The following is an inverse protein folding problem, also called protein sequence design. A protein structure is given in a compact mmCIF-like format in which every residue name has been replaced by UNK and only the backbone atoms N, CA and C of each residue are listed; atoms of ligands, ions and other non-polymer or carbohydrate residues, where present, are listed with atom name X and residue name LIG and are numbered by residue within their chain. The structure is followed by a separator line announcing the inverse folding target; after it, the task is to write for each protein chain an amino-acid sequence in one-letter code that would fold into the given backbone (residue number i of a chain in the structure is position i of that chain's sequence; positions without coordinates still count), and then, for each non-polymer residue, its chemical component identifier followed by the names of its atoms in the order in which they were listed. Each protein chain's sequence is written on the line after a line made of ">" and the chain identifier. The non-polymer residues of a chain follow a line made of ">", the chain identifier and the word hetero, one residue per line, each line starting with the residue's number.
data_IF_067179353152
#
_entry.id   IF_067179353152
#
_cell.length_a   1.000
_cell.length_b   1.000
_cell.length_c   1.000
_cell.angle_alpha   90.00
_cell.angle_beta   90.00
_cell.angle_gamma   90.00
#
_symmetry.space_group_name_H-M   'P 1'
#
loop_
_entity.id
_entity.type
_entity.pdbx_description
1 polymer ?
#
# COMPACT_ATOMS: atom_id res chain seq x y z
N UNK A 1 23.10 -11.10 5.52
CA UNK A 1 24.17 -11.62 5.68
C UNK A 1 24.34 -12.79 5.71
N UNK A 2 25.29 -13.54 5.35
CA UNK A 2 25.16 -15.31 4.92
C UNK A 2 25.58 -15.54 6.52
N UNK A 3 25.08 -16.75 6.68
CA UNK A 3 25.53 -17.68 8.25
C UNK A 3 26.45 -17.46 8.61
N UNK A 4 27.51 -17.93 7.74
CA UNK A 4 28.74 -17.89 7.73
C UNK A 4 29.35 -16.46 8.29
N UNK A 5 29.31 -15.42 7.91
CA UNK A 5 29.65 -13.88 8.41
C UNK A 5 28.81 -13.90 9.86
N UNK A 6 27.88 -14.05 10.41
CA UNK A 6 27.35 -13.52 11.41
C UNK A 6 27.59 -14.58 12.65
N UNK A 7 27.80 -16.28 12.23
CA UNK A 7 29.03 -17.02 13.19
C UNK A 7 30.28 -16.39 13.39
N UNK A 8 30.82 -15.84 12.61
CA UNK A 8 32.53 -15.09 12.60
C UNK A 8 32.26 -13.79 13.65
N UNK A 9 31.46 -13.03 13.38
CA UNK A 9 31.29 -12.33 13.96
C UNK A 9 30.95 -11.97 15.87
N UNK A 10 30.17 -13.61 15.67
CA UNK A 10 29.98 -14.05 17.10
C UNK A 10 30.72 -14.68 17.78
N UNK A 11 31.99 -15.07 16.99
CA UNK A 11 32.93 -15.98 17.91
C UNK A 11 34.36 -14.92 18.33
N UNK A 12 33.89 -13.72 17.85
CA UNK A 12 34.98 -12.89 17.97
C UNK A 12 34.58 -11.71 19.67
N UNK A 13 33.50 -11.66 19.80
CA UNK A 13 32.53 -11.21 20.55
C UNK A 13 32.53 -11.86 22.12
N UNK A 14 33.05 -13.25 21.75
CA UNK A 14 33.07 -14.33 22.67
C UNK A 14 34.44 -14.03 23.63
N UNK A 15 34.76 -14.52 24.82
CA UNK A 15 35.75 -14.12 25.71
C UNK A 15 36.10 -15.87 25.89
N UNK A 16 35.07 -16.50 25.61
CA UNK A 16 35.26 -17.68 26.50
C UNK A 16 35.67 -19.13 25.17
N UNK A 17 35.66 -18.52 23.65
CA UNK A 17 35.83 -19.00 22.39
C UNK A 17 36.70 -18.49 20.93
N UNK A 18 38.11 -19.30 21.04
CA UNK A 18 38.75 -18.74 19.94
C UNK A 18 38.49 -19.30 18.56
N UNK A 19 39.41 -18.29 17.63
CA UNK A 19 38.86 -18.60 16.53
C UNK A 19 40.33 -18.50 15.09
N UNK A 20 40.85 -19.07 14.16
CA UNK A 20 41.77 -18.66 13.58
C UNK A 20 41.24 -18.03 12.42
N UNK A 21 41.66 -16.93 12.37
CA UNK A 21 40.96 -16.21 11.03
C UNK A 21 41.75 -16.05 9.48
N UNK A 22 43.36 -15.58 9.64
CA UNK A 22 43.96 -15.84 8.45
C UNK A 22 45.40 -16.43 9.09
N UNK A 23 46.01 -16.67 8.03
CA UNK A 23 47.77 -17.14 8.20
C UNK A 23 48.72 -16.34 7.12
N UNK A 24 49.59 -15.50 7.70
CA UNK A 24 51.02 -14.81 7.04
C UNK A 24 51.94 -15.42 7.02
N UNK A 25 52.96 -15.53 6.40
CA UNK A 25 54.13 -16.12 6.69
C UNK A 25 55.22 -15.08 6.15
N UNK A 26 56.22 -14.99 7.00
CA UNK A 26 57.18 -14.28 6.58
C UNK A 26 57.96 -14.06 5.92
N UNK A 27 57.95 -13.04 5.15
CA UNK A 27 59.01 -12.57 4.01
C UNK A 27 60.10 -13.07 3.45
N UNK A 28 60.64 -12.45 4.81
CA UNK A 28 62.13 -13.06 5.06
C UNK A 28 62.17 -14.03 5.83
N UNK A 29 61.90 -15.02 6.54
CA UNK A 29 61.75 -16.05 6.65
C UNK A 29 60.70 -16.89 6.59
N UNK A 30 60.89 -17.54 5.32
CA UNK A 30 59.86 -18.85 5.09
C UNK A 30 59.46 -19.93 5.97
N UNK A 31 59.38 -19.80 7.56
CA UNK A 31 59.44 -21.10 8.26
C UNK A 31 59.34 -20.31 9.47
N UNK A 32 58.52 -18.65 9.47
CA UNK A 32 57.74 -18.15 10.52
C UNK A 32 56.34 -18.16 10.10
N UNK A 33 55.29 -18.60 10.94
CA UNK A 33 54.05 -18.10 10.33
C UNK A 33 53.17 -17.25 11.18
N UNK A 34 52.98 -15.82 10.67
CA UNK A 34 51.55 -15.27 11.64
C UNK A 34 50.42 -15.81 11.65
N UNK A 35 49.82 -16.21 12.59
CA UNK A 35 48.39 -16.54 12.58
C UNK A 35 47.77 -15.75 13.21
N UNK A 36 46.78 -15.05 12.73
CA UNK A 36 45.39 -14.10 13.72
C UNK A 36 44.21 -14.94 14.00
N UNK A 37 44.13 -14.65 15.04
CA UNK A 37 43.24 -15.08 15.83
C UNK A 37 41.97 -14.14 15.38
N UNK A 38 40.70 -14.55 15.74
CA UNK A 38 39.52 -14.02 16.07
C UNK A 38 39.09 -13.76 17.67
N UNK A 39 39.80 -12.60 17.50
CA UNK A 39 39.60 -11.80 19.42
C UNK A 39 40.11 -11.89 19.88
N UNK A 40 40.84 -12.09 21.50
CA UNK A 40 41.79 -11.85 22.31
C UNK A 40 41.78 -13.18 22.77
N UNK A 41 43.62 -13.55 23.23
CA UNK A 41 43.64 -14.82 23.61
C UNK A 41 43.95 -14.59 25.34
N UNK A 42 42.95 -15.44 25.89
CA UNK A 42 43.02 -15.19 27.66
C UNK A 42 44.68 -15.30 28.06
N UNK A 43 45.35 -14.94 28.39
CA UNK A 43 46.63 -15.02 29.52
C UNK A 43 47.11 -16.18 29.57
N UNK A 44 46.00 -17.31 30.53
CA UNK A 44 45.71 -18.47 30.66
C UNK A 44 46.03 -19.23 29.61
N UNK A 45 45.61 -19.33 28.65
CA UNK A 45 45.60 -19.76 27.26
C UNK A 45 46.59 -19.65 26.20
N UNK A 46 47.18 -18.80 26.58
CA UNK A 46 48.34 -18.04 26.16
C UNK A 46 49.76 -18.89 26.14
N UNK A 47 49.93 -19.42 27.49
CA UNK A 47 50.88 -19.78 28.09
C UNK A 47 50.39 -21.47 28.05
N UNK A 48 49.36 -21.81 28.02
CA UNK A 48 49.08 -23.17 27.68
C UNK A 48 49.28 -24.13 26.27
N UNK A 49 49.33 -23.29 25.25
CA UNK A 49 49.64 -23.30 23.84
C UNK A 49 51.06 -23.94 23.29
N UNK A 50 50.88 -24.84 23.44
CA UNK A 50 52.06 -25.75 22.76
C UNK A 50 52.98 -25.87 21.68
N UNK A 51 53.88 -26.24 20.91
CA UNK A 51 53.92 -26.45 19.92
C UNK A 51 53.39 -27.94 19.68
N UNK A 52 52.82 -28.60 20.43
CA UNK A 52 52.29 -30.18 20.26
C UNK A 52 50.55 -30.16 20.19
N UNK A 53 50.14 -28.80 19.85
CA UNK A 53 48.93 -27.77 19.86
C UNK A 53 48.14 -27.49 18.64
N UNK A 54 49.45 -27.74 17.35
CA UNK A 54 49.32 -27.01 16.07
C UNK A 54 49.13 -28.50 14.94
N UNK A 55 48.85 -28.77 14.48
CA UNK A 55 48.97 -29.62 13.76
C UNK A 55 49.05 -29.62 12.14
N UNK A 56 50.07 -29.16 11.42
CA UNK A 56 50.32 -28.94 9.99
C UNK A 56 49.90 -30.27 9.11
N UNK A 57 48.76 -30.42 8.62
CA UNK A 57 48.37 -31.49 7.50
C UNK A 57 48.34 -31.31 6.20
N UNK A 58 48.59 -32.24 4.90
CA UNK A 58 48.87 -31.76 3.72
C UNK A 58 50.42 -32.02 3.12
N UNK A 59 50.16 -31.17 2.05
CA UNK A 59 51.59 -31.15 1.43
C UNK A 59 51.86 -32.59 0.07
N UNK A 60 51.86 -32.06 -1.00
CA UNK A 60 52.17 -33.50 -2.13
C UNK A 60 53.39 -34.14 -1.57
N UNK A 61 54.71 -33.22 -2.05
CA UNK A 61 56.26 -33.39 -2.34
C UNK A 61 56.52 -33.29 -1.25
N UNK A 62 56.08 -32.76 0.25
CA UNK A 62 57.08 -31.93 1.50
C UNK A 62 55.65 -32.95 2.23
N UNK A 63 55.85 -33.07 2.88
CA UNK A 63 55.38 -33.91 4.03
C UNK A 63 55.88 -33.56 5.42
N UNK A 64 55.20 -33.80 6.56
CA UNK A 64 55.47 -34.30 8.07
C UNK A 64 56.72 -32.62 8.55
N UNK A 65 55.77 -31.70 8.50
CA UNK A 65 55.92 -30.24 8.45
C UNK A 65 55.38 -30.22 9.69
N UNK A 66 56.44 -29.74 11.26
CA UNK A 66 56.31 -29.69 12.58
C UNK A 66 56.48 -28.19 13.05
N UNK A 67 55.50 -28.07 13.78
CA UNK A 67 55.60 -26.46 14.61
C UNK A 67 56.48 -26.78 15.73
N UNK A 68 57.55 -26.12 15.72
CA UNK A 68 58.92 -26.30 16.15
C UNK A 68 58.55 -25.31 18.15
N UNK A 69 57.94 -23.97 17.77
CA UNK A 69 57.99 -22.95 18.60
C UNK A 69 56.97 -21.84 18.43
N UNK A 70 55.94 -21.72 19.65
CA UNK A 70 55.18 -20.97 19.16
C UNK A 70 54.75 -20.34 20.09
N UNK A 71 54.86 -18.96 19.83
CA UNK A 71 54.00 -17.44 20.87
C UNK A 71 53.47 -17.33 20.71
N UNK A 72 52.43 -16.06 21.19
CA UNK A 72 51.57 -14.99 21.30
C UNK A 72 52.27 -13.69 21.36
N UNK A 73 51.63 -13.33 20.88
CA UNK A 73 52.06 -11.84 20.52
C UNK A 73 50.37 -10.66 20.79
N UNK A 74 50.25 -10.56 22.37
CA UNK A 74 49.49 -10.25 22.71
C UNK A 74 49.07 -8.46 22.11
N UNK A 75 48.22 -8.23 21.89
CA UNK A 75 48.04 -6.53 21.16
C UNK A 75 47.46 -5.56 22.18
N UNK A 76 48.14 -4.44 22.64
CA UNK A 76 47.57 -3.93 23.44
C UNK A 76 46.49 -2.70 22.57
N UNK A 77 46.39 -2.76 21.28
CA UNK A 77 45.17 -1.99 20.78
C UNK A 77 43.88 -3.08 21.23
N UNK A 78 42.44 -2.64 21.51
CA UNK A 78 41.76 -2.99 21.76
C UNK A 78 41.11 -3.64 20.19
N UNK A 79 40.98 -2.73 19.38
CA UNK A 79 41.15 -2.88 17.69
C UNK A 79 41.66 -3.85 16.86
N UNK A 80 42.48 -4.52 17.70
CA UNK A 80 43.44 -5.42 16.70
C UNK A 80 43.07 -6.97 17.99
N UNK A 81 42.91 -7.81 16.31
CA UNK A 81 43.45 -9.14 17.00
C UNK A 81 44.47 -9.63 17.40
N UNK A 82 44.56 -10.87 18.63
CA UNK A 82 46.19 -11.29 19.06
C UNK A 82 46.36 -12.13 17.39
N UNK A 83 47.73 -12.34 17.99
CA UNK A 83 48.94 -13.01 16.95
C UNK A 83 49.60 -14.17 17.38
N UNK A 84 49.43 -15.39 16.81
CA UNK A 84 50.12 -16.45 17.17
C UNK A 84 51.31 -16.51 16.54
N UNK A 85 52.83 -16.68 16.48
CA UNK A 85 53.75 -16.29 15.51
C UNK A 85 54.18 -18.31 16.25
N UNK A 86 54.39 -18.87 14.68
CA UNK A 86 54.66 -20.09 14.78
C UNK A 86 55.50 -20.34 14.14
N UNK A 87 56.88 -21.05 14.34
CA UNK A 87 57.72 -21.86 14.13
C UNK A 87 57.47 -23.01 13.72
N UNK A 88 58.08 -22.95 12.67
CA UNK A 88 58.01 -24.63 11.55
C UNK A 88 59.61 -25.25 11.44
N UNK A 89 59.76 -26.66 11.26
CA UNK A 89 60.92 -26.91 11.05
C UNK A 89 61.41 -26.69 9.88
N UNK A 90 60.63 -26.91 8.90
CA UNK A 90 60.88 -26.81 7.20
C UNK A 90 59.91 -26.18 6.37
N UNK A 91 60.04 -24.81 5.94
CA UNK A 91 59.40 -24.73 4.55
C UNK A 91 58.51 -25.67 4.13
N UNK A 92 57.29 -25.17 3.82
CA UNK A 92 56.47 -26.13 2.86
C UNK A 92 56.59 -26.32 1.08
N UNK A 93 55.75 -26.79 0.46
CA UNK A 93 55.65 -26.53 -1.28
C UNK A 93 54.35 -25.59 -1.82
N UNK A 94 54.04 -25.79 -2.70
CA UNK A 94 52.89 -25.03 -3.53
C UNK A 94 51.52 -26.08 -3.15
N UNK A 95 51.73 -26.92 -2.46
CA UNK A 95 50.58 -27.58 -2.26
C UNK A 95 49.85 -26.91 -1.31
N UNK A 96 48.51 -26.96 -1.57
CA UNK A 96 47.55 -26.85 0.10
C UNK A 96 47.72 -27.58 0.95
N UNK A 97 48.64 -26.84 2.54
CA UNK A 97 48.00 -27.10 3.42
C UNK A 97 47.05 -27.03 4.39
N UNK A 98 46.70 -27.46 5.97
CA UNK A 98 45.91 -27.05 6.50
C UNK A 98 46.53 -27.14 8.02
N UNK A 99 46.73 -26.09 8.55
CA UNK A 99 47.12 -26.02 9.99
C UNK A 99 45.65 -25.73 11.05
N UNK A 100 46.01 -26.71 11.36
CA UNK A 100 44.48 -26.94 12.81
C UNK A 100 45.49 -26.85 14.43
N UNK A 101 44.21 -26.30 15.29
CA UNK A 101 44.49 -26.59 16.80
C UNK A 101 43.74 -27.60 17.06
N UNK A 102 44.52 -28.55 18.17
CA UNK A 102 44.48 -29.69 18.20
C UNK A 102 44.47 -30.07 19.96
N UNK A 103 43.72 -30.66 20.42
CA UNK A 103 44.07 -31.01 21.84
C UNK A 103 45.16 -32.04 22.03
N UNK A 104 45.95 -32.14 22.75
CA UNK A 104 47.22 -33.09 22.94
C UNK A 104 46.73 -33.86 24.35
N UNK A 105 46.76 -35.40 23.93
CA UNK A 105 46.07 -36.77 24.63
C UNK A 105 47.10 -36.57 26.37
N UNK A 106 46.96 -37.89 27.44
CA UNK A 106 47.61 -37.84 28.40
C UNK A 106 49.42 -37.77 28.47
N UNK A 107 49.73 -38.16 27.04
CA UNK A 107 51.06 -38.20 27.12
C UNK A 107 51.91 -37.04 26.19
N UNK A 108 51.01 -36.12 25.45
CA UNK A 108 51.30 -34.83 25.63
C UNK A 108 51.63 -34.83 23.68
N UNK A 109 50.72 -35.59 23.03
CA UNK A 109 51.05 -36.08 21.35
C UNK A 109 49.31 -35.43 20.74
N UNK A 110 49.16 -34.61 19.71
CA UNK A 110 48.38 -34.10 19.13
C UNK A 110 47.56 -35.32 18.80
N UNK A 111 46.91 -34.80 19.35
CA UNK A 111 45.01 -35.85 18.68
C UNK A 111 44.75 -35.34 17.72
N UNK A 112 43.53 -36.00 16.82
CA UNK A 112 42.36 -35.78 15.96
C UNK A 112 41.52 -34.77 16.49
N UNK A 113 40.82 -34.70 17.41
CA UNK A 113 40.22 -33.79 17.69
C UNK A 113 40.55 -32.16 17.88
N UNK A 114 39.79 -30.99 17.29
CA UNK A 114 39.97 -29.83 17.85
C UNK A 114 39.92 -29.33 19.23
N UNK A 115 41.09 -28.06 19.11
CA UNK A 115 41.34 -27.48 20.92
C UNK A 115 39.78 -27.15 21.48
N UNK A 116 39.20 -27.46 22.72
CA UNK A 116 37.98 -26.83 23.03
C UNK A 116 37.71 -25.53 23.04
N UNK A 117 38.56 -24.93 23.45
CA UNK A 117 38.96 -23.26 23.61
C UNK A 117 38.99 -22.69 22.30
N UNK A 118 38.79 -23.62 21.26
CA UNK A 118 38.25 -22.91 19.44
C UNK A 118 37.15 -22.98 19.25
N UNK A 119 36.52 -22.84 18.29
CA UNK A 119 35.66 -22.81 17.22
C UNK A 119 35.64 -23.86 16.60
N UNK A 120 34.99 -24.76 16.68
CA UNK A 120 35.05 -26.41 15.88
C UNK A 120 35.30 -25.81 14.11
N UNK A 121 34.45 -24.77 13.76
CA UNK A 121 34.63 -24.24 12.01
C UNK A 121 36.06 -23.64 11.95
N UNK A 122 36.46 -22.64 12.79
CA UNK A 122 37.76 -22.03 13.01
C UNK A 122 39.03 -22.24 13.87
N UNK A 123 38.96 -23.71 13.57
CA UNK A 123 40.13 -24.22 14.45
C UNK A 123 40.79 -24.52 13.43
N UNK A 124 40.85 -24.89 11.81
CA UNK A 124 41.22 -25.23 10.98
C UNK A 124 41.80 -23.80 9.63
N UNK A 125 42.92 -23.80 9.42
CA UNK A 125 42.72 -22.96 7.89
C UNK A 125 43.82 -23.12 7.02
N UNK A 126 43.32 -23.09 5.60
CA UNK A 126 44.35 -23.29 4.71
C UNK A 126 45.32 -22.56 4.55
N UNK A 127 46.74 -23.31 4.42
CA UNK A 127 47.77 -22.15 4.51
C UNK A 127 48.54 -22.67 3.15
N UNK A 128 49.38 -21.50 2.47
CA UNK A 128 50.27 -21.60 1.33
C UNK A 128 51.39 -21.07 1.70
N UNK A 129 52.54 -22.34 1.47
CA UNK A 129 54.10 -21.92 1.62
C UNK A 129 54.46 -20.70 0.61
N UNK A 130 53.31 -20.45 0.07
CA UNK A 130 54.49 -20.03 -1.79
C UNK A 130 52.83 -19.10 -2.31
N UNK A 131 51.68 -18.25 -1.65
CA UNK A 131 50.94 -17.36 -1.98
C UNK A 131 51.14 -16.53 -3.13
N UNK A 132 52.56 -15.83 -2.38
CA UNK A 132 53.04 -14.39 -3.24
C UNK A 132 53.92 -14.68 -4.12
N UNK A 133 54.65 -16.17 -4.45
CA UNK A 133 54.80 -16.30 -5.70
C UNK A 133 54.47 -15.73 -7.14
N UNK A 134 54.40 -15.62 -8.06
CA UNK A 134 53.82 -15.54 -9.23
C UNK A 134 53.46 -16.62 -9.90
N UNK A 135 52.48 -17.07 -9.83
CA UNK A 135 52.56 -18.75 -10.49
C UNK A 135 52.15 -18.64 -12.01
N UNK A 136 53.87 -19.14 -12.32
CA UNK A 136 53.63 -19.32 -14.04
C UNK A 136 52.79 -20.54 -14.37
N UNK A 137 52.20 -20.98 -13.36
CA UNK A 137 50.98 -22.45 -13.26
C UNK A 137 49.98 -21.54 -13.89
N UNK A 138 49.30 -21.49 -15.24
CA UNK A 138 47.97 -21.31 -15.92
C UNK A 138 46.63 -22.51 -15.26
N UNK A 139 46.74 -22.43 -13.90
CA UNK A 139 45.58 -23.12 -13.49
C UNK A 139 44.58 -23.12 -14.07
N UNK A 140 43.73 -24.29 -15.01
CA UNK A 140 42.65 -23.99 -15.13
C UNK A 140 41.83 -23.57 -14.34
N UNK A 141 40.94 -22.78 -13.85
CA UNK A 141 40.35 -21.86 -13.14
C UNK A 141 39.02 -22.59 -13.39
N UNK A 142 38.31 -24.04 -12.42
CA UNK A 142 37.35 -24.40 -12.67
C UNK A 142 36.03 -23.47 -12.46
N UNK A 143 35.02 -23.58 -13.77
CA UNK A 143 34.16 -22.55 -14.33
C UNK A 143 33.51 -22.67 -13.07
N UNK A 144 33.50 -21.63 -12.67
CA UNK A 144 32.03 -21.13 -11.28
C UNK A 144 30.67 -22.11 -12.81
N UNK A 145 30.03 -23.37 -12.19
CA UNK A 145 28.92 -23.14 -13.05
C UNK A 145 27.82 -22.44 -12.93
N UNK A 146 27.58 -21.52 -13.80
CA UNK A 146 26.61 -20.48 -14.10
C UNK A 146 25.00 -21.12 -13.30
N UNK A 147 24.55 -20.06 -12.51
CA UNK A 147 22.86 -20.88 -11.70
C UNK A 147 22.15 -21.51 -13.03
N UNK A 148 21.70 -22.42 -12.20
CA UNK A 148 20.40 -23.08 -12.96
C UNK A 148 19.56 -21.62 -13.85
N UNK A 149 19.51 -21.75 -15.34
CA UNK A 149 18.73 -20.72 -15.21
C UNK A 149 17.49 -21.45 -15.86
N UNK A 150 16.04 -20.97 -15.02
CA UNK A 150 14.86 -21.61 -14.93
C UNK A 150 14.34 -20.98 -15.96
N UNK A 151 13.73 -21.64 -17.01
CA UNK A 151 12.94 -20.83 -18.04
C UNK A 151 11.54 -20.15 -17.54
N UNK A 152 11.61 -18.73 -17.90
CA UNK A 152 10.66 -17.89 -16.92
C UNK A 152 8.84 -18.08 -17.50
N UNK A 153 8.34 -18.66 -16.97
CA UNK A 153 6.73 -18.70 -17.45
C UNK A 153 5.85 -18.05 -18.27
N UNK A 154 5.20 -18.18 -19.07
CA UNK A 154 4.66 -16.87 -19.98
C UNK A 154 3.54 -16.50 -19.12
N UNK A 155 3.55 -15.27 -18.81
CA UNK A 155 2.33 -14.52 -18.04
C UNK A 155 1.38 -14.47 -18.80
N UNK A 156 0.13 -14.85 -19.03
CA UNK A 156 -0.72 -14.60 -19.40
C UNK A 156 -2.04 -13.10 -18.68
N UNK A 157 -1.48 -12.10 -19.70
CA UNK A 157 -1.76 -10.82 -19.42
C UNK A 157 -3.30 -10.71 -19.62
N UNK A 158 -3.92 -11.42 -20.39
CA UNK A 158 -5.38 -11.51 -20.38
C UNK A 158 -6.32 -12.47 -19.05
N UNK A 159 -5.26 -12.99 -17.99
CA UNK A 159 -6.00 -13.50 -17.23
C UNK A 159 -6.66 -12.66 -16.54
N UNK A 160 -7.81 -12.62 -16.25
CA UNK A 160 -8.83 -11.59 -15.32
C UNK A 160 -9.87 -12.71 -14.41
N UNK A 161 -10.25 -14.00 -14.95
CA UNK A 161 -11.37 -14.90 -14.00
C UNK A 161 -10.15 -15.94 -13.26
N UNK A 162 -10.87 -16.21 -12.05
CA UNK A 162 -10.88 -17.06 -11.55
C UNK A 162 -9.81 -18.77 -11.91
N UNK A 163 -10.77 -19.16 -12.85
CA UNK A 163 -9.94 -19.91 -13.44
C UNK A 163 -8.35 -19.58 -14.22
N UNK A 164 -8.22 -18.80 -15.14
CA UNK A 164 -7.16 -17.96 -15.55
C UNK A 164 -6.04 -18.07 -14.56
N UNK A 165 -6.44 -17.06 -13.37
CA UNK A 165 -5.90 -16.83 -12.48
C UNK A 165 -5.04 -18.46 -11.55
N UNK A 166 -5.81 -19.32 -11.24
CA UNK A 166 -5.65 -20.26 -10.75
C UNK A 166 -4.78 -21.23 -11.46
N UNK A 167 -5.27 -21.40 -12.86
CA UNK A 167 -4.22 -22.14 -14.18
C UNK A 167 -2.85 -21.22 -13.82
N UNK A 168 -2.69 -20.03 -14.37
CA UNK A 168 -1.17 -19.30 -14.30
C UNK A 168 -0.52 -19.16 -12.75
N UNK A 169 -1.44 -19.46 -11.92
CA UNK A 169 -0.34 -19.76 -10.29
C UNK A 169 0.30 -21.24 -10.26
N UNK A 170 -1.10 -22.14 -10.70
CA UNK A 170 -0.21 -23.35 -11.34
C UNK A 170 1.11 -23.80 -12.34
N UNK A 171 0.82 -23.19 -13.23
CA UNK A 171 1.65 -22.72 -13.98
C UNK A 171 3.04 -22.41 -13.75
N UNK A 172 2.89 -21.30 -12.84
CA UNK A 172 3.94 -20.76 -12.61
C UNK A 172 4.75 -21.88 -10.96
N UNK A 173 4.56 -22.49 -10.75
CA UNK A 173 4.67 -23.54 -9.16
C UNK A 173 5.35 -24.42 -9.97
N UNK A 174 4.62 -25.09 -11.31
CA UNK A 174 5.25 -26.36 -11.62
C UNK A 174 6.90 -26.13 -12.30
N UNK A 175 7.05 -24.65 -12.39
CA UNK A 175 8.16 -23.85 -12.72
C UNK A 175 9.01 -23.77 -11.81
N UNK A 176 8.79 -23.45 -10.92
CA UNK A 176 9.41 -22.81 -9.99
C UNK A 176 9.90 -23.67 -8.32
N UNK A 177 9.15 -24.94 -8.76
CA UNK A 177 8.97 -26.19 -7.72
C UNK A 177 8.57 -27.73 -8.53
N UNK A 178 9.86 -27.92 -9.32
CA UNK A 178 8.99 -28.95 -9.95
C UNK A 178 8.75 -30.04 -9.39
N UNK A 179 9.60 -30.46 -8.29
CA UNK A 179 9.05 -31.67 -7.50
C UNK A 179 8.24 -31.36 -6.66
N UNK A 180 7.07 -30.40 -7.02
CA UNK A 180 5.67 -30.60 -6.19
C UNK A 180 4.88 -30.58 -6.90
N UNK A 181 3.82 -32.05 -7.27
CA UNK A 181 3.49 -32.56 -7.64
C UNK A 181 1.85 -32.61 -7.46
N UNK A 182 1.63 -32.49 -6.38
CA UNK A 182 0.31 -32.84 -6.06
C UNK A 182 -0.83 -31.87 -6.65
N UNK A 183 -1.76 -32.61 -6.57
CA UNK A 183 -2.91 -32.06 -7.72
C UNK A 183 -4.44 -32.36 -7.11
N UNK A 184 -4.50 -33.15 -5.75
CA UNK A 184 -5.86 -33.43 -4.79
C UNK A 184 -6.31 -32.19 -4.40
N UNK A 185 -7.63 -31.90 -4.08
CA UNK A 185 -8.47 -30.76 -4.25
C UNK A 185 -8.22 -30.46 -2.41
N UNK A 186 -8.35 -31.84 -1.71
CA UNK A 186 -7.95 -31.05 -0.13
C UNK A 186 -6.60 -31.17 0.22
N UNK A 187 -5.48 -30.99 -0.74
CA UNK A 187 -4.28 -30.00 -0.12
C UNK A 187 -3.99 -29.12 0.07
N UNK A 188 -3.16 -28.59 1.09
CA UNK A 188 -3.39 -27.50 1.52
C UNK A 188 -2.72 -26.56 0.72
N UNK A 189 -1.40 -26.91 -0.35
CA UNK A 189 -1.09 -25.95 -1.00
C UNK A 189 -1.90 -25.81 -2.16
N UNK A 190 -2.71 -26.81 -2.71
CA UNK A 190 -3.75 -26.34 -4.07
C UNK A 190 -5.09 -25.03 -3.81
N UNK A 191 -5.37 -25.40 -2.07
CA UNK A 191 -6.65 -24.56 -1.21
C UNK A 191 -5.82 -23.27 -1.18
N UNK A 192 -4.65 -23.16 -0.76
CA UNK A 192 -4.01 -21.72 -0.84
C UNK A 192 -3.88 -20.83 -2.60
N UNK A 193 -3.55 -21.75 -3.06
CA UNK A 193 -3.59 -21.35 -4.46
C UNK A 193 -5.42 -21.16 -4.91
N UNK A 194 -6.08 -21.50 -4.82
CA UNK A 194 -7.40 -21.14 -5.06
C UNK A 194 -7.99 -20.27 -3.97
N UNK A 195 -7.95 -20.25 -3.19
CA UNK A 195 -7.93 -18.49 -1.77
C UNK A 195 -6.95 -17.12 -3.19
N UNK A 196 -5.88 -17.27 -3.58
CA UNK A 196 -5.07 -16.91 -3.83
C UNK A 196 -6.09 -16.21 -5.30
N UNK A 197 -6.30 -17.04 -6.36
CA UNK A 197 -7.35 -17.01 -7.49
C UNK A 197 -8.82 -16.42 -7.13
N UNK A 198 -9.18 -16.87 -5.99
CA UNK A 198 -10.65 -16.17 -5.77
C UNK A 198 -10.59 -14.95 -5.58
N UNK A 199 -9.50 -13.96 -4.47
CA UNK A 199 -9.35 -12.91 -4.24
C UNK A 199 -8.52 -12.03 -5.74
N UNK A 200 -8.31 -12.86 -6.38
CA UNK A 200 -7.54 -12.30 -7.62
C UNK A 200 -8.58 -12.05 -9.02
N UNK A 201 -9.91 -12.69 -8.94
CA UNK A 201 -10.75 -12.36 -9.59
C UNK A 201 -11.70 -11.34 -8.87
N UNK A 202 -11.71 -10.99 -7.90
CA UNK A 202 -12.30 -9.68 -7.50
C UNK A 202 -11.97 -8.58 -7.08
N UNK A 203 -10.59 -8.44 -7.00
CA UNK A 203 -9.55 -7.63 -7.47
C UNK A 203 -9.76 -7.11 -8.76
N UNK A 204 -9.87 -8.10 -9.52
CA UNK A 204 -9.64 -7.89 -11.08
C UNK A 204 -11.21 -7.56 -11.73
N UNK A 205 -12.14 -7.77 -11.23
CA UNK A 205 -13.34 -7.45 -11.20
C UNK A 205 -13.92 -5.77 -10.92
N UNK A 206 -13.13 -5.60 -9.60
CA UNK A 206 -13.29 -4.38 -9.18
C UNK A 206 -12.57 -3.51 -9.87
N UNK A 207 -11.15 -3.57 -10.85
CA UNK A 207 -10.49 -2.56 -11.05
C UNK A 207 -11.29 -2.67 -12.53
N UNK A 208 -12.36 -3.05 -13.05
CA UNK A 208 -13.19 -3.15 -14.34
C UNK A 208 -14.07 -2.57 -13.77
N UNK A 209 -14.57 -2.77 -13.06
CA UNK A 209 -15.57 -1.61 -12.47
C UNK A 209 -14.97 -0.35 -12.15
N UNK A 210 -14.19 0.01 -11.69
CA UNK A 210 -13.78 1.35 -11.11
C UNK A 210 -13.07 1.78 -12.68
N UNK A 211 -12.44 1.24 -13.66
CA UNK A 211 -12.10 2.13 -15.28
C UNK A 211 -13.79 2.41 -15.87
N UNK A 212 -14.34 1.52 -15.24
CA UNK A 212 -15.85 1.81 -16.40
C UNK A 212 -16.79 2.77 -15.59
N UNK A 213 -16.40 3.49 -14.58
CA UNK A 213 -16.74 4.58 -13.97
C UNK A 213 -15.56 6.00 -14.22
N UNK A 214 -14.09 6.07 -14.56
CA UNK A 214 -13.38 6.81 -14.97
C UNK A 214 -13.86 7.66 -16.02
N UNK A 215 -14.44 7.33 -17.03
CA UNK A 215 -14.88 8.40 -18.44
C UNK A 215 -16.60 8.38 -18.50
N UNK A 216 -17.04 9.55 -18.65
CA UNK A 216 -18.50 9.90 -19.17
C UNK A 216 -19.37 9.08 -19.65
N UNK A 217 -18.81 8.47 -20.96
CA UNK A 217 -19.26 7.76 -21.83
C UNK A 217 -19.97 6.31 -21.19
N UNK A 218 -18.76 5.44 -20.57
CA UNK A 218 -19.34 4.09 -19.32
C UNK A 218 -19.17 4.49 -18.11
N UNK A 219 -19.30 5.61 -17.41
CA UNK A 219 -19.64 5.66 -16.31
C UNK A 219 -21.57 5.34 -15.95
N UNK A 220 -21.31 3.91 -15.12
CA UNK A 220 -22.67 3.58 -14.93
C UNK A 220 -23.69 4.71 -13.60
N UNK A 221 -22.55 5.01 -12.78
CA UNK A 221 -23.18 5.88 -11.65
C UNK A 221 -23.43 7.49 -11.93
N UNK A 222 -24.43 7.67 -11.72
CA UNK A 222 -25.29 9.16 -11.02
C UNK A 222 -23.86 10.22 -10.50
N UNK A 223 -23.67 9.66 -9.60
CA UNK A 223 -22.25 10.46 -8.35
C UNK A 223 -20.95 10.18 -9.82
N UNK A 224 -20.74 9.61 -9.78
CA UNK A 224 -19.08 9.77 -11.55
C UNK A 224 -19.42 10.68 -12.20
N UNK A 225 -20.74 10.16 -13.13
CA UNK A 225 -21.16 10.95 -13.86
C UNK A 225 -21.15 12.77 -13.76
N UNK A 226 -21.92 13.25 -12.14
CA UNK A 226 -22.21 14.31 -12.09
C UNK A 226 -20.58 14.80 -11.83
N UNK A 227 -19.64 13.92 -10.87
CA UNK A 227 -18.39 14.27 -10.81
C UNK A 227 -17.49 15.18 -12.40
N UNK A 228 -17.73 14.20 -13.36
CA UNK A 228 -17.04 14.36 -14.53
C UNK A 228 -17.48 15.71 -15.25
N UNK A 229 -19.04 15.62 -15.84
CA UNK A 229 -19.50 16.86 -15.98
C UNK A 229 -18.98 18.15 -15.34
N UNK A 230 -19.09 18.05 -14.15
CA UNK A 230 -18.40 19.28 -12.74
C UNK A 230 -17.28 19.93 -13.79
N UNK A 231 -16.13 19.06 -14.55
CA UNK A 231 -15.22 19.55 -14.87
C UNK A 231 -15.06 20.25 -15.97
N UNK A 232 -16.27 20.69 -17.15
CA UNK A 232 -16.91 20.94 -18.02
C UNK A 232 -17.64 22.08 -17.57
N UNK A 233 -17.46 22.37 -16.35
CA UNK A 233 -18.49 23.73 -15.96
C UNK A 233 -20.20 23.16 -16.26
N UNK A 234 -20.16 22.28 -16.36
CA UNK A 234 -21.68 21.51 -16.83
C UNK A 234 -22.55 20.82 -15.42
N UNK A 235 -23.65 22.11 -15.03
CA UNK A 235 -24.44 21.15 -13.43
C UNK A 235 -25.31 20.19 -13.89
N UNK A 236 -24.94 19.37 -13.36
CA UNK A 236 -26.18 18.03 -13.88
C UNK A 236 -27.49 18.62 -13.05
N UNK A 237 -28.40 18.63 -13.50
CA UNK A 237 -29.69 18.64 -12.81
C UNK A 237 -30.12 17.24 -11.73
N UNK A 238 -30.66 17.61 -11.35
CA UNK A 238 -31.53 16.52 -10.03
C UNK A 238 -32.90 16.40 -9.90
N UNK A 239 -33.69 16.67 -11.08
CA UNK A 239 -34.41 16.80 -11.32
C UNK A 239 -35.11 17.74 -11.39
N UNK A 240 -36.62 18.31 -11.97
CA UNK A 240 -37.22 19.55 -11.76
C UNK A 240 -38.46 19.11 -11.17
N UNK A 241 -39.07 19.53 -10.30
CA UNK A 241 -40.77 19.74 -9.72
C UNK A 241 -41.58 20.11 -11.16
N UNK A 242 -42.57 19.44 -11.43
CA UNK A 242 -43.20 20.55 -12.00
C UNK A 242 -44.03 22.09 -11.87
N UNK A 243 -44.38 22.40 -12.27
CA UNK A 243 -44.37 24.09 -12.25
C UNK A 243 -45.53 24.27 -13.18
N UNK A 244 -46.67 25.04 -12.48
CA UNK A 244 -48.14 25.27 -12.94
C UNK A 244 -48.03 26.99 -12.50
N UNK A 245 -48.99 27.82 -13.56
CA UNK A 245 -49.01 29.22 -13.39
C UNK A 245 -50.96 28.57 -12.30
N UNK A 246 -51.06 29.55 -11.34
CA UNK A 246 -52.67 29.24 -10.54
C UNK A 246 -53.02 30.61 -10.55
N UNK A 247 -54.28 30.97 -10.65
CA UNK A 247 -55.23 32.21 -10.32
C UNK A 247 -55.82 31.94 -9.09
N UNK A 248 -55.81 33.23 -8.49
CA UNK A 248 -56.54 33.03 -6.81
C UNK A 248 -57.47 34.03 -7.06
N UNK A 249 -58.74 33.60 -6.31
CA UNK A 249 -59.75 34.60 -6.01
C UNK A 249 -59.76 34.69 -4.66
N UNK A 250 -59.96 35.67 -4.17
CA UNK A 250 -59.94 36.35 -2.79
C UNK A 250 -61.10 37.10 -2.09
N UNK A 251 -62.04 37.10 -1.23
CA UNK A 251 -62.89 37.29 -0.90
C UNK A 251 -63.05 38.82 0.20
N UNK A 252 -61.59 38.99 0.47
CA UNK A 252 -60.68 39.86 0.75
C UNK A 252 -59.34 40.20 0.86
N UNK A 253 -58.81 41.12 0.81
CA UNK A 253 -57.16 41.62 1.15
C UNK A 253 -56.73 40.86 2.45
N UNK A 254 -55.67 39.90 1.38
CA UNK A 254 -55.13 38.49 2.31
C UNK A 254 -53.71 38.70 2.13
N UNK A 255 -52.44 38.56 3.04
CA UNK A 255 -51.40 38.10 2.82
C UNK A 255 -51.04 36.72 3.30
N UNK A 256 -50.45 36.00 1.97
CA UNK A 256 -49.96 34.71 2.16
C UNK A 256 -48.46 34.18 2.55
N UNK A 257 -48.08 33.66 3.39
CA UNK A 257 -46.80 33.40 3.72
C UNK A 257 -45.94 32.35 2.82
N UNK A 258 -45.31 32.87 1.92
CA UNK A 258 -44.65 31.85 0.69
C UNK A 258 -43.76 30.53 1.19
N UNK A 259 -43.69 30.73 2.80
CA UNK A 259 -43.15 29.10 3.22
C UNK A 259 -43.90 28.47 4.23
N UNK A 260 -44.92 28.96 4.38
CA UNK A 260 -45.84 28.32 5.26
C UNK A 260 -47.37 28.03 4.50
N UNK A 261 -47.32 28.63 3.44
CA UNK A 261 -48.93 28.04 2.48
C UNK A 261 -48.32 27.56 1.39
N UNK A 262 -49.37 26.51 1.25
CA UNK A 262 -49.44 26.01 -0.37
C UNK A 262 -50.97 25.71 -0.89
N UNK A 263 -50.73 25.49 -1.89
CA UNK A 263 -51.69 25.00 -2.83
C UNK A 263 -52.10 23.94 -3.17
N UNK A 264 -53.45 22.88 -3.18
CA UNK A 264 -53.78 21.59 -3.20
C UNK A 264 -54.92 21.70 -4.31
N UNK A 265 -54.38 20.72 -5.14
CA UNK A 265 -55.22 20.60 -6.37
C UNK A 265 -56.78 20.08 -6.00
N UNK A 266 -58.32 20.34 -6.21
CA UNK A 266 -59.36 19.68 -5.88
C UNK A 266 -59.37 18.66 -5.85
N UNK A 267 -60.16 17.45 -4.98
CA UNK A 267 -60.76 16.49 -4.84
C UNK A 267 -61.61 16.04 -6.15
N UNK A 268 -61.63 14.28 -7.16
CA UNK A 268 -62.43 13.95 -7.49
C UNK A 268 -64.21 14.11 -6.86
N UNK A 269 -64.45 14.82 -7.33
CA UNK A 269 -66.10 14.91 -6.52
C UNK A 269 -66.93 15.95 -5.60
N UNK A 270 -66.06 16.92 -4.58
CA UNK A 270 -66.54 17.50 -3.61
C UNK A 270 -65.84 19.07 -3.25
N UNK A 271 -64.71 18.97 -4.02
CA UNK A 271 -64.05 20.35 -3.14
C UNK A 271 -63.20 21.61 -4.59
N UNK A 272 -63.72 22.67 -4.26
CA UNK A 272 -62.39 23.57 -4.96
C UNK A 272 -61.11 23.28 -4.87
N UNK A 273 -60.41 23.68 -5.55
CA UNK A 273 -58.71 23.78 -5.37
C UNK A 273 -58.63 25.20 -4.22
N UNK A 274 -57.82 25.08 -2.92
CA UNK A 274 -58.10 25.79 -1.47
C UNK A 274 -56.80 26.08 -1.43
N UNK A 275 -56.23 27.21 -0.76
CA UNK A 275 -54.84 27.54 -0.08
C UNK A 275 -54.90 27.25 1.35
N UNK A 276 -54.15 26.23 1.78
CA UNK A 276 -53.65 26.10 3.23
C UNK A 276 -52.79 25.96 4.09
N UNK A 277 -52.47 26.38 5.09
CA UNK A 277 -51.48 26.75 5.88
C UNK A 277 -50.68 25.37 6.41
N UNK A 278 -49.59 25.38 5.97
CA UNK A 278 -48.76 24.11 7.28
C UNK A 278 -48.67 24.35 8.49
N UNK A 279 -49.47 23.01 8.75
CA UNK A 279 -49.87 23.01 10.27
C UNK A 279 -51.70 21.88 10.20
N UNK A 280 -52.47 22.42 9.34
CA UNK A 280 -53.30 22.39 8.74
C UNK A 280 -53.46 21.10 7.53
N UNK A 281 -52.90 19.73 7.72
CA UNK A 281 -53.51 18.90 7.21
C UNK A 281 -54.27 18.27 7.51
N UNK A 282 -55.79 18.78 7.57
CA UNK A 282 -56.92 18.15 8.00
C UNK A 282 -57.12 16.52 7.63
N UNK A 283 -56.64 16.02 8.93
CA UNK A 283 -57.09 14.44 8.85
C UNK A 283 -58.30 13.88 7.78
N UNK A 284 -59.35 14.85 7.40
CA UNK A 284 -60.22 14.89 6.69
C UNK A 284 -59.61 14.97 4.95
N UNK A 285 -58.26 15.07 4.89
CA UNK A 285 -57.80 15.24 3.51
C UNK A 285 -57.41 13.56 3.28
N UNK A 286 -56.52 12.96 4.40
CA UNK A 286 -56.55 11.77 4.21
C UNK A 286 -57.41 10.70 3.45
N UNK A 287 -58.53 10.65 3.81
CA UNK A 287 -59.69 9.58 3.24
C UNK A 287 -60.07 9.99 2.38
N UNK A 288 -60.10 11.33 1.19
CA UNK A 288 -60.64 11.53 0.13
C UNK A 288 -59.81 11.85 -1.24
N UNK A 289 -58.61 10.66 -0.65
CA UNK A 289 -58.16 10.38 -2.42
C UNK A 289 -56.65 11.24 -2.33
N UNK A 290 -56.17 10.80 -3.81
CA UNK A 290 -54.90 11.42 -4.19
C UNK A 290 -54.66 13.38 -4.21
N UNK A 291 -53.89 14.02 -4.02
CA UNK A 291 -54.18 15.13 -3.95
C UNK A 291 -52.43 15.71 -4.33
N UNK A 292 -52.49 16.78 -5.76
CA UNK A 292 -51.29 17.44 -5.67
C UNK A 292 -51.07 18.69 -4.99
N UNK A 293 -49.41 18.92 -4.15
CA UNK A 293 -49.66 20.08 -3.49
C UNK A 293 -48.75 20.72 -3.94
N UNK A 294 -48.51 21.95 -4.45
CA UNK A 294 -47.88 23.17 -4.79
C UNK A 294 -47.25 24.13 -3.91
N UNK A 295 -45.87 24.40 -4.00
CA UNK A 295 -45.38 25.68 -3.09
C UNK A 295 -45.07 27.08 -4.12
N UNK A 296 -45.44 27.53 -3.14
CA UNK A 296 -45.51 29.05 -3.89
C UNK A 296 -43.92 29.53 -4.86
N UNK A 297 -43.15 29.51 -5.64
CA UNK A 297 -42.55 29.73 -6.08
C UNK A 297 -42.16 31.52 -6.31
N UNK A 298 -41.93 32.17 -5.54
CA UNK A 298 -41.98 33.94 -5.14
C UNK A 298 -41.04 34.27 -4.70
N UNK A 299 -39.91 34.86 -4.79
CA UNK A 299 -38.72 35.73 -4.62
C UNK A 299 -38.92 36.81 -3.03
N UNK A 300 -40.10 36.41 -2.58
CA UNK A 300 -40.96 37.37 -1.21
C UNK A 300 -40.99 36.55 -0.59
N UNK A 301 -41.32 36.83 0.96
CA UNK A 301 -41.85 35.84 1.63
C UNK A 301 -43.26 35.96 1.84
N UNK A 302 -43.84 37.85 1.55
CA UNK A 302 -45.69 37.54 1.72
C UNK A 302 -45.59 37.98 0.29
N UNK A 303 -47.01 37.14 0.18
CA UNK A 303 -47.50 37.38 -0.99
C UNK A 303 -48.71 38.56 -0.17
N UNK A 304 -49.09 39.55 -0.98
CA UNK A 304 -50.41 40.34 -0.89
C UNK A 304 -51.13 40.05 -2.16
N UNK A 305 -52.79 40.07 -1.90
CA UNK A 305 -53.45 39.24 -2.49
C UNK A 305 -54.90 40.33 -2.39
N UNK A 306 -55.17 41.53 -3.35
CA UNK A 306 -56.11 42.16 -3.06
C UNK A 306 -56.83 41.49 -3.76
N UNK A 307 -58.30 42.03 -3.32
CA UNK A 307 -59.49 41.34 -3.63
C UNK A 307 -60.31 42.23 -4.68
N UNK A 308 -59.30 43.29 -5.15
CA UNK A 308 -59.74 44.22 -6.11
C UNK A 308 -58.94 43.92 -7.63
N UNK A 309 -57.97 42.67 -7.32
CA UNK A 309 -57.31 42.22 -8.62
C UNK A 309 -57.87 40.91 -8.81
N UNK A 310 -59.07 40.53 -8.38
CA UNK A 310 -59.98 39.47 -8.83
C UNK A 310 -60.40 39.44 -10.29
N UNK A 311 -60.95 40.92 -10.46
CA UNK A 311 -61.37 41.52 -11.99
C UNK A 311 -60.89 42.31 -12.03
N UNK A 312 -60.51 42.62 -13.14
CA UNK A 312 -60.07 44.14 -13.62
C UNK A 312 -60.79 44.60 -15.15
N UNK A 313 -61.10 45.59 -14.66
CA UNK A 313 -62.14 46.05 -16.13
C UNK A 313 -61.62 47.03 -17.06
N UNK A 314 -61.25 46.31 -18.62
CA UNK A 314 -60.67 47.34 -19.54
C UNK A 314 -61.79 48.93 -19.31
N UNK A 315 -61.33 49.87 -19.73
CA UNK A 315 -61.72 50.61 -20.55
C UNK A 315 -62.43 50.74 -21.91
N UNK A 316 -63.41 50.80 -22.19
CA UNK A 316 -64.14 50.43 -23.33
C UNK A 316 -63.98 52.01 -24.46
N UNK A 317 -64.03 52.73 -24.19
CA UNK A 317 -64.34 53.89 -24.74
C UNK A 317 -65.50 54.06 -25.22
N UNK A 318 -66.44 53.83 -24.84
CA UNK A 318 -68.07 54.35 -24.85
C UNK A 318 -68.19 52.67 -25.89
N UNK A 319 -67.95 51.49 -25.43
CA UNK A 319 -68.39 50.16 -26.28
C UNK A 319 -67.35 50.39 -27.93
N UNK A 320 -66.47 51.14 -27.97
CA UNK A 320 -65.57 51.28 -29.25
C UNK A 320 -64.44 49.97 -29.51
N UNK A 321 -63.76 49.69 -28.23
CA UNK A 321 -62.92 48.67 -27.96
C UNK A 321 -63.56 47.66 -26.75
N UNK A 322 -64.27 47.14 -27.59
CA UNK A 322 -65.17 45.84 -26.81
C UNK A 322 -64.32 44.86 -26.45
N UNK A 323 -62.98 44.56 -27.43
CA UNK A 323 -61.92 43.31 -27.81
C UNK A 323 -60.62 43.38 -27.86
N UNK A 324 -59.89 43.05 -27.46
CA UNK A 324 -58.36 43.19 -27.35
C UNK A 324 -57.78 42.37 -28.92
N UNK A 325 -57.22 43.16 -29.70
CA UNK A 325 -56.57 42.12 -30.61
C UNK A 325 -55.48 41.41 -30.36
N UNK A 326 -55.31 40.18 -30.80
CA UNK A 326 -54.23 39.41 -30.83
C UNK A 326 -52.69 39.75 -30.69
N UNK A 327 -51.74 39.58 -30.04
CA UNK A 327 -50.46 40.70 -29.65
C UNK A 327 -50.64 42.07 -28.95
N UNK A 328 -51.73 42.59 -28.30
CA UNK A 328 -51.87 43.29 -27.58
C UNK A 328 -51.27 43.44 -26.50
N UNK A 329 -50.35 44.38 -26.06
CA UNK A 329 -49.30 44.56 -24.84
C UNK A 329 -49.91 45.36 -24.04
N UNK A 330 -50.53 46.55 -24.20
CA UNK A 330 -51.40 47.19 -23.65
C UNK A 330 -52.85 47.63 -23.59
N UNK A 331 -53.10 48.20 -22.65
CA UNK A 331 -54.62 48.25 -22.42
C UNK A 331 -54.94 49.50 -21.19
N UNK A 332 -56.39 50.39 -21.29
CA UNK A 332 -56.36 51.29 -20.70
C UNK A 332 -57.32 50.66 -19.36
N UNK A 333 -56.69 50.72 -17.97
CA UNK A 333 -57.50 50.08 -17.10
C UNK A 333 -59.39 51.21 -17.00
N UNK A 334 -60.25 50.46 -16.54
CA UNK A 334 -61.18 51.15 -15.41
C UNK A 334 -60.76 51.06 -14.21
N UNK A 335 -61.26 52.50 -13.58
CA UNK A 335 -60.76 52.60 -12.06
C UNK A 335 -61.12 53.57 -11.51
N UNK A 336 -61.34 53.81 -10.07
CA UNK A 336 -61.41 54.83 -9.39
C UNK A 336 -60.58 55.94 -8.55
N UNK A 337 -60.87 56.67 -9.09
CA UNK A 337 -59.71 57.59 -8.11
C UNK A 337 -60.05 57.90 -6.55
N UNK A 338 -58.86 56.99 -6.24
CA UNK A 338 -59.33 57.26 -4.16
C UNK A 338 -57.99 58.26 -4.18
N UNK A 339 -58.46 59.03 -3.29
CA UNK A 339 -57.87 60.38 -2.29
C UNK A 339 -56.90 59.70 -1.50
N UNK A 340 -55.80 59.60 -1.89
CA UNK A 340 -54.66 59.12 -0.57
C UNK A 340 -55.12 59.78 1.17
N UNK A 341 -55.74 58.98 2.04
CA UNK A 341 -55.27 59.61 2.76
C UNK A 341 -54.53 59.65 3.75
N UNK A 342 -54.29 61.13 4.14
CA UNK A 342 -53.13 61.98 4.80
C UNK A 342 -52.93 60.76 6.00
N UNK A 343 -51.24 60.64 5.98
CA UNK A 343 -50.62 59.67 6.55
C UNK A 343 -50.72 60.76 7.85
N UNK A 344 -51.76 59.92 9.08
CA UNK A 344 -52.01 60.38 10.47
C UNK A 344 -50.88 60.07 11.50
N UNK A 345 -50.70 61.85 11.00
CA UNK A 345 -49.57 63.09 12.18
C UNK A 345 -49.43 62.61 13.34
N UNK A 346 -49.41 61.20 13.65
CA UNK A 346 -49.73 61.17 15.68
C UNK A 346 -48.87 60.03 15.69
N UNK A 347 -47.70 60.22 15.74
CA UNK A 347 -47.06 58.96 16.09
C UNK A 347 -45.83 59.88 16.88
N UNK A 348 -45.35 59.77 18.16
CA UNK A 348 -44.57 60.40 19.08
C UNK A 348 -43.49 59.81 19.14
N UNK A 349 -42.36 59.89 18.32
CA UNK A 349 -40.77 59.10 18.28
C UNK A 349 -40.55 59.22 20.04
N UNK A 350 -40.59 57.53 20.05
CA UNK A 350 -39.64 56.64 21.38
C UNK A 350 -39.36 55.56 21.01
#
# INVERSE_FOLDING_TARGET
>A
MNNAARRREDVRRRDDLNGLDYVEIDQHNSTRLYVYLLGKLTAELADALQPANFRIEGGARIRSIRVTNVHSVQQNDPERDDILVVDVNRRGDFSPFHLSVVETDQDGWPTGKPHPAFDQRFASIPLNFRADCPADLDCKTEPDCPPEVFEEPEIDYLAKDYASFRRLILDRLAVIMPEWTERHVPDLGITLVELLAYVGDHLSYYQDAVATEAYLDTARQRQSVRRHVRLVDYRLHEGCNARAWVVVEVSDDIELDAQRDYFITGFENDSPPTVDSRGFLPEMLRDKGGFLVYEPLVAQQAIHLWQAHNEIMFYTWGEREVCLPRGTTHATLRDEYVEDAEPDATQPET
#
